data_IF_598913368515
#
_entry.id   IF_598913368515
#
_cell.length_a   1.000
_cell.length_b   1.000
_cell.length_c   1.000
_cell.angle_alpha   90.00
_cell.angle_beta   90.00
_cell.angle_gamma   90.00
#
_symmetry.space_group_name_H-M   'P 1'
#
loop_
_entity.id
_entity.type
_entity.pdbx_description
1 polymer ?
#
# COMPACT_ATOMS: atom_id res chain seq x y z
N UNK A 1 32.34 22.90 43.66
CA UNK A 1 31.60 21.63 42.98
C UNK A 1 30.76 22.11 41.94
N UNK A 2 30.96 21.14 40.57
CA UNK A 2 30.66 21.36 39.43
C UNK A 2 29.71 19.90 39.89
N UNK A 3 28.43 20.49 39.18
CA UNK A 3 27.35 19.41 39.32
C UNK A 3 27.61 18.61 37.48
N UNK A 4 28.26 17.12 37.53
CA UNK A 4 28.40 16.78 35.94
C UNK A 4 27.04 16.09 36.08
N UNK A 5 25.74 16.56 35.25
CA UNK A 5 24.97 16.09 34.76
C UNK A 5 24.95 14.77 33.72
N UNK A 6 24.31 13.55 33.69
CA UNK A 6 24.73 12.30 33.54
C UNK A 6 24.22 12.63 31.93
N UNK A 7 25.20 11.97 31.24
CA UNK A 7 24.96 12.40 29.42
C UNK A 7 23.75 10.92 29.18
N UNK A 8 22.55 11.54 28.78
CA UNK A 8 21.10 10.72 28.37
C UNK A 8 21.25 9.73 27.03
N UNK A 9 21.45 8.40 27.12
CA UNK A 9 21.28 7.39 26.26
C UNK A 9 21.77 7.87 24.93
N UNK A 10 22.71 7.24 24.80
CA UNK A 10 23.59 7.57 23.19
C UNK A 10 22.70 6.21 22.45
N UNK A 11 21.91 6.45 21.93
CA UNK A 11 21.14 5.57 21.41
C UNK A 11 22.35 5.18 20.14
N UNK A 12 22.19 4.00 19.94
CA UNK A 12 23.15 3.22 19.03
C UNK A 12 22.84 3.46 17.60
N UNK A 13 22.91 4.04 17.16
CA UNK A 13 22.42 3.95 15.04
C UNK A 13 22.55 2.48 15.11
N UNK A 14 21.33 2.41 14.56
CA UNK A 14 21.59 0.85 13.91
C UNK A 14 22.51 0.65 12.97
N UNK A 15 23.10 -0.41 12.96
CA UNK A 15 23.94 -0.73 11.96
C UNK A 15 23.48 -0.37 10.26
N UNK A 16 24.42 0.01 9.42
CA UNK A 16 23.90 0.08 8.16
C UNK A 16 23.99 -1.69 7.46
N UNK A 17 23.19 -1.86 6.72
CA UNK A 17 22.76 -3.30 6.06
C UNK A 17 22.20 -2.75 4.22
N UNK A 18 22.62 -3.42 3.68
CA UNK A 18 22.33 -4.51 2.19
C UNK A 18 21.08 -4.60 2.14
N UNK A 19 20.35 -3.67 1.67
CA UNK A 19 18.76 -4.58 1.32
C UNK A 19 18.73 -4.69 -0.17
N UNK A 20 18.00 -6.07 -0.66
CA UNK A 20 17.37 -6.46 -1.44
C UNK A 20 15.95 -5.66 -1.57
N UNK A 21 15.67 -4.88 -2.35
CA UNK A 21 13.56 -4.53 -1.91
C UNK A 21 13.04 -5.06 -2.93
N UNK A 22 12.25 -5.96 -3.11
CA UNK A 22 11.72 -6.84 -4.36
C UNK A 22 9.98 -5.90 -4.56
N UNK A 23 10.02 -5.16 -5.48
CA UNK A 23 8.71 -4.97 -5.24
C UNK A 23 7.91 -5.48 -6.95
N UNK A 24 6.47 -5.11 -7.12
CA UNK A 24 5.74 -5.71 -8.12
C UNK A 24 6.40 -5.65 -9.29
N UNK A 25 6.24 -6.66 -10.32
CA UNK A 25 6.86 -6.56 -11.34
C UNK A 25 6.13 -6.11 -12.44
N UNK A 26 3.93 -5.70 -12.33
CA UNK A 26 3.26 -5.53 -13.10
C UNK A 26 3.58 -4.26 -14.12
N UNK A 27 3.30 -3.00 -12.60
CA UNK A 27 3.55 -1.75 -13.14
C UNK A 27 4.73 -1.18 -12.33
N UNK A 28 5.34 0.06 -13.75
CA UNK A 28 6.48 0.78 -13.44
C UNK A 28 6.52 1.87 -11.77
N UNK A 29 7.33 1.66 -10.82
CA UNK A 29 6.95 2.19 -9.37
C UNK A 29 7.50 3.42 -9.41
N UNK A 30 6.95 4.30 -9.90
CA UNK A 30 6.89 5.93 -10.08
C UNK A 30 5.50 6.70 -10.29
N UNK A 31 5.39 7.94 -9.89
CA UNK A 31 3.79 8.68 -10.26
C UNK A 31 3.78 9.07 -11.29
N UNK A 32 2.86 8.83 -11.60
CA UNK A 32 1.39 8.35 -10.50
C UNK A 32 1.63 7.06 -10.89
N UNK A 33 1.34 6.50 -9.20
CA UNK A 33 1.17 4.92 -8.86
C UNK A 33 0.16 3.89 -9.43
N UNK A 34 0.17 3.00 -9.80
CA UNK A 34 -0.62 2.45 -10.30
C UNK A 34 -1.59 1.71 -8.90
N UNK A 35 -1.07 1.41 -8.09
CA UNK A 35 -1.50 1.52 -6.42
C UNK A 35 -0.98 1.29 -4.87
N UNK A 36 -1.63 1.07 -4.17
CA UNK A 36 -0.89 1.16 -2.78
C UNK A 36 0.47 0.66 -2.52
N UNK A 37 0.55 -1.04 -3.31
CA UNK A 37 1.61 -1.02 -3.27
C UNK A 37 2.77 -0.75 -3.86
N UNK A 38 2.16 -0.46 -4.93
CA UNK A 38 3.53 0.83 -5.65
C UNK A 38 3.88 1.84 -4.77
N UNK A 39 3.39 2.25 -4.38
CA UNK A 39 2.85 4.00 -3.59
C UNK A 39 4.20 3.44 -1.82
N UNK A 40 3.82 2.04 -1.66
CA UNK A 40 4.21 1.58 -0.24
C UNK A 40 5.58 1.83 -0.95
N UNK A 41 6.36 1.08 -2.01
CA UNK A 41 7.20 -0.22 -1.98
C UNK A 41 8.62 1.58 -2.66
N UNK A 42 7.90 2.26 -3.78
CA UNK A 42 8.61 3.11 -3.82
C UNK A 42 8.59 4.34 -2.41
N UNK A 43 8.10 4.97 -1.48
CA UNK A 43 8.13 5.44 -0.20
C UNK A 43 9.13 4.36 0.90
N UNK A 44 8.67 3.36 0.73
CA UNK A 44 9.76 2.62 1.61
C UNK A 44 11.09 2.89 1.21
N UNK A 45 11.47 2.30 0.19
CA UNK A 45 12.90 2.43 -0.52
C UNK A 45 13.29 4.03 0.09
N UNK A 46 12.61 4.95 -0.21
CA UNK A 46 13.30 6.18 0.13
C UNK A 46 13.56 6.25 1.60
N UNK A 47 12.46 6.15 2.45
CA UNK A 47 12.76 5.87 4.00
C UNK A 47 13.76 4.87 4.28
N UNK A 48 14.42 4.01 4.06
CA UNK A 48 14.98 3.11 4.21
C UNK A 48 16.39 3.92 3.93
N UNK A 49 16.60 4.22 2.31
CA UNK A 49 17.72 4.98 2.36
C UNK A 49 18.02 6.39 2.92
N UNK A 50 17.00 7.14 3.63
CA UNK A 50 17.23 8.14 4.39
C UNK A 50 17.81 7.80 5.67
N UNK A 51 17.27 6.65 6.28
CA UNK A 51 17.90 6.09 7.29
C UNK A 51 19.32 5.67 7.10
N UNK A 52 19.88 5.37 5.79
CA UNK A 52 21.27 5.19 6.10
C UNK A 52 21.29 3.89 5.60
N UNK A 53 20.41 2.88 5.19
CA UNK A 53 20.72 2.00 4.51
C UNK A 53 20.88 2.11 3.02
N UNK A 54 21.78 0.72 2.49
CA UNK A 54 22.16 0.61 1.09
C UNK A 54 20.88 -0.28 0.49
N UNK A 55 20.13 0.50 0.07
CA UNK A 55 19.21 -0.31 -0.66
C UNK A 55 18.90 -0.53 -2.62
N UNK A 56 18.98 -1.75 -2.57
CA UNK A 56 18.93 -1.67 -3.94
C UNK A 56 17.56 -2.51 -4.22
N UNK A 57 17.03 -1.48 -5.21
CA UNK A 57 15.30 -1.36 -5.87
C UNK A 57 15.53 -2.69 -6.74
N UNK A 58 14.36 -3.60 -7.00
CA UNK A 58 14.10 -4.68 -8.22
C UNK A 58 12.80 -4.57 -8.27
N UNK A 59 12.50 -3.76 -9.35
CA UNK A 59 10.85 -3.62 -9.49
C UNK A 59 10.95 -3.48 -11.08
N UNK A 60 9.41 -3.12 -11.76
CA UNK A 60 9.28 -3.50 -12.99
C UNK A 60 10.11 -1.88 -13.67
N UNK A 61 10.29 -2.83 -15.38
CA UNK A 61 11.24 -1.84 -15.70
C UNK A 61 10.03 -0.48 -16.17
N UNK A 62 11.24 0.57 -15.87
CA UNK A 62 10.92 1.92 -15.71
C UNK A 62 10.57 2.67 -14.54
N UNK A 63 10.59 1.69 -13.20
CA UNK A 63 10.24 2.13 -11.73
C UNK A 63 11.61 3.15 -11.50
N UNK A 64 10.98 4.46 -10.71
CA UNK A 64 12.06 5.11 -10.38
C UNK A 64 12.77 4.66 -8.98
N UNK A 65 14.33 5.00 -9.16
CA UNK A 65 15.22 4.36 -8.37
C UNK A 65 15.22 3.06 -8.59
N UNK A 66 15.27 2.29 -9.05
CA UNK A 66 15.67 0.51 -9.94
C UNK A 66 16.57 0.39 -9.66
N UNK A 67 17.52 -0.77 -9.46
CA UNK A 67 18.70 -1.04 -9.46
C UNK A 67 19.37 -1.48 -11.43
N UNK A 68 20.47 -1.04 -12.17
CA UNK A 68 20.27 -0.84 -13.17
C UNK A 68 20.95 -1.98 -13.58
N UNK A 69 20.96 -3.31 -12.71
CA UNK A 69 21.07 -4.72 -13.14
C UNK A 69 20.41 -5.13 -13.33
N UNK A 70 19.30 -5.24 -13.06
CA UNK A 70 17.92 -6.43 -13.12
C UNK A 70 16.69 -5.07 -13.19
N UNK A 71 16.05 -5.51 -14.30
CA UNK A 71 14.31 -4.98 -14.26
C UNK A 71 13.19 -5.75 -14.84
N UNK A 72 12.69 -5.71 -13.95
CA UNK A 72 11.11 -6.91 -14.12
C UNK A 72 10.42 -6.34 -15.75
N UNK A 73 10.10 -7.69 -16.41
CA UNK A 73 9.55 -7.18 -17.66
C UNK A 73 8.16 -6.28 -17.52
N UNK A 74 8.15 -6.02 -17.08
CA UNK A 74 6.72 -5.47 -16.90
C UNK A 74 5.58 -6.28 -17.79
N UNK A 75 4.04 -5.88 -17.42
CA UNK A 75 3.04 -6.54 -18.48
C UNK A 75 3.03 -5.90 -19.21
N UNK A 76 3.47 -6.52 -21.01
CA UNK A 76 3.03 -6.26 -22.38
C UNK A 76 1.58 -6.81 -22.74
N UNK A 77 0.61 -5.57 -22.93
CA UNK A 77 -0.60 -5.68 -23.62
C UNK A 77 -0.73 -5.65 -25.04
N UNK A 78 0.83 -5.50 -25.87
CA UNK A 78 0.49 -5.39 -27.22
C UNK A 78 -0.71 -3.86 -27.21
N UNK A 79 -1.97 -4.54 -28.37
CA UNK A 79 -2.86 -4.06 -29.18
C UNK A 79 -3.50 -4.19 -28.47
N UNK A 80 -4.19 -4.78 -27.43
CA UNK A 80 -4.97 -5.23 -26.54
C UNK A 80 -4.93 -4.20 -24.98
N UNK A 81 -5.09 -3.20 -24.86
CA UNK A 81 -5.31 -1.99 -24.38
C UNK A 81 -6.30 -1.90 -23.83
N UNK A 82 -7.12 -1.78 -24.51
CA UNK A 82 -8.72 -1.70 -23.68
C UNK A 82 -9.12 -2.92 -22.76
N UNK A 83 -7.99 -4.11 -22.94
CA UNK A 83 -8.51 -5.22 -22.34
C UNK A 83 -7.64 -5.43 -21.15
N UNK A 84 -6.95 -4.45 -20.74
CA UNK A 84 -5.83 -3.99 -19.21
C UNK A 84 -6.81 -3.94 -18.38
N UNK A 85 -6.16 -5.01 -17.36
CA UNK A 85 -6.71 -5.49 -16.05
C UNK A 85 -5.85 -4.98 -15.13
N UNK A 86 -6.22 -4.86 -13.90
CA UNK A 86 -4.59 -5.08 -12.83
C UNK A 86 -4.69 -6.63 -12.76
N UNK A 87 -5.15 -7.63 -13.03
CA UNK A 87 -5.28 -8.77 -12.72
C UNK A 87 -5.05 -9.88 -13.69
N UNK A 88 -5.49 -9.51 -14.92
CA UNK A 88 -5.47 -10.37 -16.30
C UNK A 88 -3.75 -10.35 -16.68
N UNK A 89 -3.66 -11.52 -17.22
CA UNK A 89 -2.50 -11.74 -18.18
C UNK A 89 -2.46 -11.59 -20.04
N UNK A 90 -1.81 -11.00 -20.77
CA UNK A 90 -1.95 -11.90 -22.46
C UNK A 90 -1.45 -13.13 -22.10
N UNK A 91 -1.28 -13.33 -23.13
CA UNK A 91 -0.74 -15.01 -23.34
C UNK A 91 0.60 -14.92 -23.65
N UNK A 92 1.53 -15.65 -22.64
CA UNK A 92 2.82 -15.38 -22.42
C UNK A 92 3.25 -15.02 -21.36
N UNK A 93 2.51 -14.06 -20.71
CA UNK A 93 3.29 -12.70 -20.07
C UNK A 93 3.12 -12.86 -18.78
N UNK A 94 2.43 -14.02 -18.33
CA UNK A 94 2.59 -14.91 -17.15
C UNK A 94 4.12 -15.53 -16.92
N UNK A 95 4.19 -16.59 -17.78
CA UNK A 95 5.28 -16.85 -18.35
C UNK A 95 6.71 -16.43 -18.13
N UNK A 96 6.97 -14.86 -18.61
CA UNK A 96 7.77 -14.24 -18.56
C UNK A 96 7.97 -14.10 -17.59
N UNK A 97 7.20 -12.76 -16.99
CA UNK A 97 7.15 -12.25 -15.33
C UNK A 97 7.74 -13.38 -14.21
N UNK A 98 7.03 -14.80 -14.49
CA UNK A 98 7.71 -16.07 -13.75
C UNK A 98 9.25 -16.59 -13.88
N UNK A 99 9.81 -16.13 -15.28
CA UNK A 99 11.36 -16.71 -15.60
C UNK A 99 12.19 -15.51 -14.95
N UNK A 100 11.58 -14.15 -15.23
CA UNK A 100 12.13 -12.59 -14.56
C UNK A 100 12.36 -12.95 -13.30
N UNK A 101 11.32 -13.45 -12.13
CA UNK A 101 11.39 -13.61 -10.72
C UNK A 101 12.30 -15.02 -10.42
N UNK A 102 12.16 -15.82 -11.24
CA UNK A 102 13.33 -17.30 -10.89
C UNK A 102 15.06 -16.64 -11.43
N UNK A 103 14.81 -15.96 -12.41
CA UNK A 103 16.57 -15.08 -12.64
C UNK A 103 16.78 -14.37 -11.14
N UNK A 104 15.97 -13.36 -11.36
CA UNK A 104 15.90 -12.33 -10.05
C UNK A 104 16.58 -12.86 -8.47
N UNK A 105 15.73 -14.18 -8.34
CA UNK A 105 16.47 -14.83 -7.05
C UNK A 105 17.34 -15.58 -7.33
N UNK A 106 17.68 -16.00 -8.45
CA UNK A 106 19.45 -16.94 -8.74
C UNK A 106 20.29 -15.56 -8.28
N UNK A 107 19.86 -13.97 -9.19
CA UNK A 107 20.92 -13.06 -8.85
C UNK A 107 21.28 -12.94 -7.16
N UNK A 108 19.95 -12.74 -6.59
CA UNK A 108 20.21 -12.47 -5.15
C UNK A 108 20.86 -13.41 -3.98
N UNK A 109 21.11 -14.67 -4.77
CA UNK A 109 21.30 -15.60 -3.95
C UNK A 109 22.98 -15.64 -4.04
N UNK A 110 23.75 -15.31 -5.86
CA UNK A 110 24.70 -14.61 -5.91
C UNK A 110 25.00 -13.73 -5.26
N UNK A 111 24.34 -12.74 -4.96
CA UNK A 111 24.90 -11.59 -4.59
C UNK A 111 25.06 -11.18 -2.83
N UNK A 112 24.43 -12.07 -1.99
CA UNK A 112 24.45 -12.20 -0.64
C UNK A 112 24.17 -10.83 -0.24
N UNK A 113 22.96 -10.05 0.19
CA UNK A 113 22.36 -9.33 0.59
C UNK A 113 22.40 -9.61 2.31
N UNK A 114 22.42 -8.80 3.21
CA UNK A 114 22.25 -8.89 4.31
C UNK A 114 20.73 -9.33 4.38
N UNK A 115 19.68 -8.78 3.93
CA UNK A 115 18.04 -8.96 3.69
C UNK A 115 17.91 -8.69 2.19
N UNK A 116 16.82 -9.49 1.59
CA UNK A 116 15.53 -9.43 1.15
C UNK A 116 14.40 -9.09 1.37
N UNK A 117 14.17 -7.65 1.40
CA UNK A 117 12.43 -7.35 1.50
C UNK A 117 11.62 -8.07 0.47
N UNK A 118 10.93 -9.03 0.00
CA UNK A 118 9.86 -9.40 -0.84
C UNK A 118 8.42 -8.95 -0.69
N UNK A 119 8.18 -8.00 -1.47
CA UNK A 119 6.97 -7.35 -1.79
C UNK A 119 6.38 -7.54 -3.17
N UNK A 120 6.83 -9.07 -3.80
CA UNK A 120 6.36 -8.98 -5.40
C UNK A 120 5.31 -10.03 -5.94
N UNK A 121 4.74 -10.50 -5.08
CA UNK A 121 3.49 -11.35 -4.84
C UNK A 121 3.44 -12.58 -6.02
N UNK A 122 4.72 -12.75 -6.10
CA UNK A 122 5.76 -13.64 -6.87
C UNK A 122 5.93 -15.18 -6.00
N UNK A 123 5.51 -16.42 -6.11
CA UNK A 123 6.19 -17.54 -5.86
C UNK A 123 7.41 -18.20 -6.00
N UNK A 124 8.06 -17.17 -7.07
CA UNK A 124 9.30 -17.76 -7.68
C UNK A 124 10.26 -16.94 -6.48
N UNK A 125 10.32 -16.06 -5.91
CA UNK A 125 10.77 -15.60 -4.68
C UNK A 125 11.24 -16.87 -3.73
N UNK A 126 10.12 -17.81 -3.65
CA UNK A 126 10.53 -19.02 -2.26
C UNK A 126 11.54 -19.96 -2.97
N UNK A 127 11.97 -20.67 -2.12
CA UNK A 127 12.92 -21.99 -2.61
C UNK A 127 11.91 -22.73 -3.88
N UNK A 128 12.88 -23.18 -4.77
CA UNK A 128 12.03 -23.97 -5.82
C UNK A 128 13.42 -25.21 -6.63
N UNK A 129 12.98 -25.93 -7.42
CA UNK A 129 14.09 -26.74 -8.04
C UNK A 129 14.95 -26.19 -9.07
N UNK A 130 14.52 -24.33 -9.42
CA UNK A 130 15.58 -23.86 -10.33
C UNK A 130 16.47 -23.07 -9.24
N UNK A 131 15.58 -22.48 -7.86
CA UNK A 131 17.37 -22.22 -7.11
C UNK A 131 16.59 -22.26 -6.01
N UNK A 132 17.03 -23.64 -5.18
CA UNK A 132 16.37 -23.93 -3.68
C UNK A 132 17.82 -23.22 -2.57
N UNK A 133 18.44 -22.49 -2.67
CA UNK A 133 19.33 -21.87 -1.70
C UNK A 133 18.19 -21.23 -0.94
N UNK A 134 18.34 -20.93 0.19
CA UNK A 134 17.42 -20.16 1.55
C UNK A 134 18.10 -18.71 1.03
N UNK A 135 17.18 -17.77 1.12
CA UNK A 135 17.42 -16.25 1.30
C UNK A 135 17.19 -15.49 2.70
N UNK A 136 17.81 -14.86 3.31
CA UNK A 136 18.00 -13.78 4.58
C UNK A 136 16.69 -12.99 4.38
N UNK A 137 15.54 -13.57 3.63
CA UNK A 137 14.15 -13.07 3.66
C UNK A 137 12.79 -12.62 4.42
N UNK A 138 12.42 -11.00 4.39
CA UNK A 138 10.70 -10.78 4.97
C UNK A 138 10.09 -10.34 3.79
N UNK A 139 9.23 -11.13 3.67
CA UNK A 139 7.89 -11.28 3.29
C UNK A 139 7.10 -10.41 3.71
N UNK A 140 6.57 -9.20 3.23
CA UNK A 140 5.02 -8.35 3.85
C UNK A 140 4.24 -8.71 3.05
N UNK A 141 3.17 -9.54 3.67
CA UNK A 141 1.62 -9.65 3.06
C UNK A 141 0.75 -8.37 2.99
N UNK A 142 0.43 -8.31 1.91
CA UNK A 142 -0.27 -6.88 1.79
C UNK A 142 -1.49 -7.23 1.02
N UNK A 143 -2.02 -8.40 0.91
CA UNK A 143 -3.08 -8.91 0.10
C UNK A 143 -4.11 -10.03 1.04
N UNK A 144 -5.51 -10.23 1.30
CA UNK A 144 -5.70 -11.59 1.21
C UNK A 144 -4.66 -12.24 0.59
N UNK A 145 -5.33 -13.72 1.33
CA UNK A 145 -4.17 -15.20 1.12
C UNK A 145 -4.61 -15.31 -0.59
N UNK A 146 -3.22 -15.50 -1.41
CA UNK A 146 -2.93 -16.17 -2.32
C UNK A 146 -2.66 -17.47 -2.28
N UNK A 147 -3.67 -18.53 -2.94
CA UNK A 147 -3.67 -20.02 -3.06
C UNK A 147 -2.12 -20.24 -3.35
N UNK A 148 -1.68 -20.05 -4.95
CA UNK A 148 -0.41 -20.09 -5.41
C UNK A 148 0.63 -19.73 -4.81
N UNK A 149 1.17 -18.37 -3.73
CA UNK A 149 1.48 -18.22 -3.09
C UNK A 149 1.86 -18.92 -1.77
N UNK A 150 0.68 -19.38 -0.96
CA UNK A 150 0.52 -20.60 -0.06
C UNK A 150 1.08 -21.59 0.18
N UNK A 151 0.87 -21.94 -1.39
CA UNK A 151 1.32 -23.36 -2.02
C UNK A 151 3.25 -23.30 -1.66
N UNK A 152 3.63 -22.41 -2.22
CA UNK A 152 4.79 -21.83 -2.12
C UNK A 152 5.40 -21.78 -0.77
N UNK A 153 5.55 -21.18 0.09
CA UNK A 153 5.57 -20.87 0.83
C UNK A 153 5.32 -22.16 1.81
N UNK A 154 4.28 -22.94 1.50
CA UNK A 154 3.90 -24.12 2.42
C UNK A 154 4.91 -25.25 2.18
N UNK A 155 5.55 -25.21 0.70
CA UNK A 155 6.55 -26.59 0.12
C UNK A 155 8.22 -25.95 0.70
N UNK A 156 8.31 -24.62 1.37
CA UNK A 156 9.64 -24.12 1.54
C UNK A 156 9.89 -23.99 2.75
N UNK A 157 8.69 -24.28 3.99
CA UNK A 157 8.42 -24.79 5.24
C UNK A 157 9.63 -23.39 5.71
N UNK A 158 10.69 -23.38 6.42
CA UNK A 158 11.43 -22.58 7.29
C UNK A 158 12.44 -21.84 6.39
N UNK A 159 12.47 -22.40 5.32
CA UNK A 159 13.34 -21.59 4.46
C UNK A 159 12.61 -20.59 3.79
N UNK A 160 11.47 -20.19 3.97
CA UNK A 160 10.63 -19.52 3.09
C UNK A 160 10.88 -17.75 3.74
N UNK A 161 11.42 -17.70 5.35
CA UNK A 161 11.95 -16.37 6.08
C UNK A 161 10.99 -16.48 7.07
N UNK A 162 11.03 -14.78 7.09
CA UNK A 162 10.29 -14.19 8.11
C UNK A 162 9.08 -13.52 7.47
N UNK A 163 8.14 -13.23 7.99
CA UNK A 163 6.96 -12.83 7.31
C UNK A 163 6.28 -11.18 8.51
N UNK A 164 6.21 -10.42 7.30
CA UNK A 164 5.39 -9.17 7.86
C UNK A 164 3.87 -8.79 7.20
N UNK A 165 3.28 -8.89 8.09
CA UNK A 165 1.41 -8.04 7.98
C UNK A 165 1.22 -6.68 8.23
N UNK A 166 0.67 -5.94 7.34
CA UNK A 166 0.19 -4.28 7.15
C UNK A 166 -1.25 -4.48 8.20
N UNK A 167 -1.68 -5.15 8.70
CA UNK A 167 -3.00 -5.54 10.16
C UNK A 167 -2.63 -7.32 10.13
N UNK A 168 -3.45 -6.87 11.78
CA UNK A 168 -3.66 -8.54 12.16
C UNK A 168 -5.30 -9.07 11.05
N UNK A 169 -5.99 -8.50 11.06
CA UNK A 169 -6.83 -9.50 9.41
C UNK A 169 -5.88 -9.88 8.47
N UNK A 170 -5.26 -9.28 8.24
CA UNK A 170 -3.98 -9.97 6.96
C UNK A 170 -3.35 -10.52 7.33
N UNK A 171 -2.80 -10.52 8.96
CA UNK A 171 -1.16 -11.78 9.23
C UNK A 171 -2.75 -13.17 9.31
N UNK A 172 -4.18 -13.01 9.99
CA UNK A 172 -4.82 -14.26 10.32
C UNK A 172 -5.20 -14.73 9.00
N UNK A 173 -5.23 -14.43 8.09
CA UNK A 173 -5.85 -14.66 6.60
C UNK A 173 -4.81 -15.96 5.91
N UNK A 174 -3.39 -15.47 6.36
CA UNK A 174 -2.65 -16.40 5.93
C UNK A 174 -1.79 -17.28 6.99
N UNK A 175 -1.42 -19.11 6.40
CA UNK A 175 -0.67 -19.65 7.17
C UNK A 175 0.55 -19.71 6.86
N UNK A 176 1.34 -19.16 7.54
CA UNK A 176 3.11 -19.10 7.70
C UNK A 176 4.18 -20.06 8.11
N UNK A 177 4.76 -20.73 7.59
CA UNK A 177 5.87 -21.40 8.41
C UNK A 177 6.53 -21.21 9.72
N UNK A 178 6.46 -19.78 10.56
CA UNK A 178 6.78 -18.79 11.07
C UNK A 178 6.38 -17.60 11.27
N UNK A 179 5.77 -17.22 12.92
CA UNK A 179 4.78 -16.30 12.98
C UNK A 179 5.42 -14.84 12.49
N UNK A 180 4.02 -14.23 12.04
CA UNK A 180 3.28 -13.01 11.26
C UNK A 180 3.72 -12.29 12.26
N UNK A 181 4.63 -10.93 11.96
CA UNK A 181 5.02 -9.45 12.52
C UNK A 181 3.94 -8.83 11.95
N UNK A 182 3.25 -8.17 12.79
CA UNK A 182 2.07 -6.82 12.37
C UNK A 182 3.31 -6.01 12.18
N UNK A 183 3.21 -5.41 11.19
CA UNK A 183 4.03 -4.04 10.56
C UNK A 183 2.68 -3.27 9.82
N UNK A 184 2.07 -2.33 9.93
CA UNK A 184 1.41 -1.59 9.58
C UNK A 184 2.13 -0.37 8.68
N UNK A 185 0.94 -0.08 7.47
CA UNK A 185 2.28 0.40 6.50
C UNK A 185 1.88 1.83 7.08
N UNK A 186 3.27 2.77 6.75
CA UNK A 186 3.39 4.29 7.09
C UNK A 186 2.81 4.79 6.11
N UNK A 187 2.56 6.34 6.32
CA UNK A 187 2.41 7.45 5.33
C UNK A 187 3.34 8.38 5.90
N UNK A 188 4.07 8.77 4.27
CA UNK A 188 5.20 10.33 3.91
C UNK A 188 4.12 11.43 4.58
N UNK A 189 4.02 11.88 6.32
CA UNK A 189 3.79 13.13 6.85
C UNK A 189 4.49 14.46 6.44
N UNK A 190 5.81 14.42 5.97
CA UNK A 190 6.58 15.48 4.97
C UNK A 190 5.33 15.54 3.54
N UNK A 191 4.90 14.69 2.95
CA UNK A 191 4.45 14.87 1.70
C UNK A 191 3.19 15.60 1.93
N UNK A 192 2.57 14.08 2.79
CA UNK A 192 1.12 14.98 3.12
C UNK A 192 0.96 15.63 4.12
N UNK A 193 0.42 16.52 3.62
CA UNK A 193 0.60 18.01 4.64
C UNK A 193 -0.95 18.34 5.25
N UNK A 194 -1.48 19.39 6.08
CA UNK A 194 -2.85 19.60 6.13
C UNK A 194 -3.15 20.47 5.00
N UNK A 195 -4.30 20.56 4.58
CA UNK A 195 -5.01 21.09 3.69
C UNK A 195 -5.91 22.10 4.18
N UNK A 196 -6.34 23.32 3.58
CA UNK A 196 -7.33 24.16 4.27
C UNK A 196 -8.93 23.65 4.56
N UNK A 197 -8.92 22.42 4.06
CA UNK A 197 -10.51 22.12 4.38
C UNK A 197 -11.51 22.68 2.66
N UNK A 198 -12.70 21.93 2.77
CA UNK A 198 -14.06 23.01 2.06
C UNK A 198 -14.94 21.93 2.31
N UNK A 199 -15.60 22.13 1.69
CA UNK A 199 -17.80 21.40 1.27
C UNK A 199 -17.43 20.24 1.08
N UNK A 200 -16.54 19.53 -0.28
CA UNK A 200 -17.13 18.50 -1.15
C UNK A 200 -16.29 17.45 0.15
N UNK A 201 -16.97 15.82 -0.39
CA UNK A 201 -16.12 15.15 -0.40
C UNK A 201 -15.48 14.39 -1.70
N UNK A 202 -14.37 13.78 -0.99
CA UNK A 202 -13.64 13.21 -2.05
C UNK A 202 -13.14 11.71 -1.79
N UNK A 203 -13.54 10.93 -3.27
CA UNK A 203 -13.02 9.47 -3.29
C UNK A 203 -11.69 9.35 -4.30
N UNK A 204 -10.52 8.48 -3.38
CA UNK A 204 -9.43 8.24 -4.62
C UNK A 204 -9.29 7.23 -4.36
N UNK A 205 -8.59 6.58 -5.24
CA UNK A 205 -8.02 5.24 -6.17
C UNK A 205 -8.58 4.83 -7.29
N UNK A 206 -8.45 3.05 -7.40
CA UNK A 206 -8.26 2.29 -8.25
C UNK A 206 -10.06 2.31 -8.54
N UNK A 207 -10.33 2.69 -10.13
CA UNK A 207 -11.63 2.83 -10.22
C UNK A 207 -12.07 0.88 -10.77
N UNK A 208 -12.21 0.40 -10.12
CA UNK A 208 -12.40 -1.14 -9.98
C UNK A 208 -13.42 -1.41 -8.96
N UNK A 209 -14.32 -2.86 -9.36
CA UNK A 209 -14.97 -3.48 -8.42
C UNK A 209 -15.08 -3.07 -6.61
N UNK A 210 -14.07 -4.06 -6.34
CA UNK A 210 -13.54 -4.22 -5.14
C UNK A 210 -13.72 -3.14 -4.28
N UNK A 211 -13.12 -1.43 -4.76
CA UNK A 211 -13.14 -0.42 -4.45
C UNK A 211 -14.41 0.24 -4.60
N UNK A 212 -15.26 -0.31 -5.02
CA UNK A 212 -16.60 0.34 -5.26
C UNK A 212 -16.42 2.12 -5.20
N UNK A 213 -16.18 2.46 -5.39
CA UNK A 213 -17.08 4.20 -5.70
C UNK A 213 -17.79 4.30 -6.41
N UNK A 214 -18.69 3.36 -6.85
CA UNK A 214 -20.16 3.66 -6.91
C UNK A 214 -20.89 4.02 -5.56
N UNK A 215 -20.79 3.22 -4.20
CA UNK A 215 -21.41 3.27 -3.30
C UNK A 215 -21.30 4.67 -2.49
N UNK A 216 -19.82 5.04 -2.18
CA UNK A 216 -19.28 6.51 -2.41
C UNK A 216 -20.50 7.36 -2.97
N UNK A 217 -20.58 7.22 -4.42
CA UNK A 217 -21.09 7.90 -5.40
C UNK A 217 -22.77 8.37 -4.55
N UNK A 218 -23.70 6.98 -4.43
CA UNK A 218 -24.83 6.46 -4.05
C UNK A 218 -24.81 7.73 -2.64
N UNK A 219 -23.75 7.28 -1.17
CA UNK A 219 -24.14 7.38 -0.14
C UNK A 219 -24.35 9.21 -0.27
N UNK A 220 -23.04 9.81 -1.39
CA UNK A 220 -23.17 11.56 -1.40
C UNK A 220 -24.23 12.28 -1.95
N UNK A 221 -25.06 11.26 -2.84
CA UNK A 221 -26.00 11.71 -3.24
C UNK A 221 -26.73 11.70 -2.66
N UNK A 222 -27.38 10.84 -1.05
CA UNK A 222 -28.61 10.45 -0.47
C UNK A 222 -28.14 12.11 1.02
N UNK A 223 -26.92 12.12 0.78
CA UNK A 223 -26.51 13.79 1.61
C UNK A 223 -26.61 14.79 1.08
N UNK A 224 -27.06 15.31 -0.42
CA UNK A 224 -26.69 15.99 -1.71
C UNK A 224 -25.51 16.95 -1.13
N UNK A 225 -24.32 15.93 -1.02
CA UNK A 225 -22.73 16.38 -0.42
C UNK A 225 -22.27 16.01 -2.10
N UNK A 226 -21.74 17.34 -2.81
CA UNK A 226 -20.57 17.10 -3.90
C UNK A 226 -19.41 15.83 -3.87
N UNK A 227 -19.14 15.46 -4.67
CA UNK A 227 -18.17 14.23 -4.90
C UNK A 227 -17.29 14.36 -5.87
N UNK A 228 -15.87 14.59 -5.24
CA UNK A 228 -14.78 14.71 -6.74
C UNK A 228 -14.11 13.15 -6.29
N UNK A 229 -13.74 12.58 -7.41
CA UNK A 229 -13.47 10.95 -7.50
C UNK A 229 -12.11 11.29 -8.49
N UNK A 230 -10.91 10.59 -8.01
CA UNK A 230 -9.84 11.18 -8.35
C UNK A 230 -8.91 9.07 -9.04
N UNK A 231 -8.53 9.04 -9.70
CA UNK A 231 -7.76 7.86 -9.84
C UNK A 231 -8.18 7.23 -11.44
N UNK A 232 -7.02 6.06 -11.91
CA UNK A 232 -7.04 5.61 -12.74
C UNK A 232 -8.37 4.08 -12.77
N UNK A 233 -8.74 4.50 -14.16
CA UNK A 233 -9.54 3.10 -14.71
C UNK A 233 -8.72 1.86 -14.58
N UNK A 234 -8.61 0.82 -13.14
CA UNK A 234 -8.60 -0.10 -13.23
C UNK A 234 -9.16 -1.78 -14.11
N UNK A 235 -10.21 -1.18 -14.14
CA UNK A 235 -11.37 -1.76 -14.48
C UNK A 235 -12.41 -1.40 -15.26
N UNK A 236 -11.57 -0.96 -17.27
CA UNK A 236 -12.29 -0.33 -17.89
C UNK A 236 -13.91 -0.59 -18.10
N UNK A 237 -14.71 -1.30 -17.87
CA UNK A 237 -16.42 -2.27 -18.17
C UNK A 237 -16.45 -1.52 -17.11
N UNK A 238 -15.82 -1.79 -15.47
CA UNK A 238 -16.69 -1.64 -14.23
C UNK A 238 -16.83 0.26 -14.89
N UNK A 239 -15.77 0.67 -14.85
CA UNK A 239 -15.88 2.44 -15.29
C UNK A 239 -17.59 2.97 -16.19
N UNK A 240 -17.11 2.28 -17.27
CA UNK A 240 -18.71 2.67 -18.43
C UNK A 240 -19.89 1.63 -17.77
N UNK A 241 -19.67 0.83 -16.89
CA UNK A 241 -21.18 0.21 -16.12
C UNK A 241 -21.66 0.84 -15.13
N UNK A 242 -20.69 1.27 -14.26
CA UNK A 242 -21.19 1.99 -13.18
C UNK A 242 -20.79 3.29 -12.79
N UNK A 243 -19.53 3.51 -13.10
CA UNK A 243 -19.32 5.16 -12.69
C UNK A 243 -19.61 6.24 -13.85
N UNK A 244 -19.17 5.60 -14.96
CA UNK A 244 -20.29 7.02 -16.08
C UNK A 244 -20.97 7.19 -15.97
N UNK A 245 -22.22 6.28 -15.70
CA UNK A 245 -23.51 6.79 -15.67
C UNK A 245 -24.01 7.68 -14.43
N UNK A 246 -22.86 7.19 -13.48
CA UNK A 246 -23.45 8.12 -11.78
C UNK A 246 -22.62 9.77 -11.90
N UNK A 247 -21.74 10.07 -13.03
CA UNK A 247 -21.25 11.63 -13.22
C UNK A 247 -22.44 12.06 -13.78
N UNK A 248 -22.15 13.76 -13.34
CA UNK A 248 -23.35 14.28 -13.81
C UNK A 248 -22.18 15.73 -14.12
N UNK A 249 -21.27 15.58 -14.05
CA UNK A 249 -19.63 16.50 -14.21
C UNK A 249 -20.22 18.02 -13.34
N UNK A 250 -21.30 18.11 -12.68
CA UNK A 250 -21.62 19.43 -11.51
C UNK A 250 -21.14 18.96 -10.16
N UNK A 251 -22.32 18.12 -9.40
CA UNK A 251 -22.30 17.35 -8.37
C UNK A 251 -21.34 16.59 -7.90
N UNK A 252 -21.31 15.48 -8.81
CA UNK A 252 -20.31 14.29 -9.43
C UNK A 252 -19.26 14.27 -10.33
N UNK A 253 -18.09 14.59 -10.21
CA UNK A 253 -17.17 14.61 -11.03
C UNK A 253 -15.53 13.44 -10.78
N UNK A 254 -15.41 13.14 -11.45
CA UNK A 254 -14.31 12.03 -12.21
C UNK A 254 -13.17 13.33 -12.83
N UNK A 255 -11.93 13.29 -12.05
CA UNK A 255 -10.85 14.06 -12.65
C UNK A 255 -9.67 13.29 -12.98
N UNK A 256 -9.88 12.93 -13.67
CA UNK A 256 -8.95 11.29 -14.21
C UNK A 256 -7.92 11.41 -13.11
N UNK A 257 -6.98 10.56 -13.50
CA UNK A 257 -5.38 10.62 -12.68
C UNK A 257 -4.79 11.85 -12.47
N UNK A 258 -4.44 12.01 -10.95
CA UNK A 258 -3.86 13.03 -10.62
C UNK A 258 -2.32 12.69 -10.35
N UNK A 259 -1.31 13.69 -10.68
CA UNK A 259 -0.03 13.66 -9.52
C UNK A 259 -0.04 13.17 -8.47
N UNK A 260 0.65 12.56 -7.55
CA UNK A 260 0.40 12.75 -5.92
C UNK A 260 0.31 14.27 -5.70
N UNK A 261 1.05 15.49 -5.96
CA UNK A 261 1.34 16.66 -5.70
C UNK A 261 -0.37 17.07 -5.65
N UNK A 262 -0.99 16.88 -7.06
CA UNK A 262 -2.50 17.22 -7.70
C UNK A 262 -3.53 16.14 -6.50
N UNK A 263 -3.09 14.96 -6.59
CA UNK A 263 -3.93 14.51 -5.16
C UNK A 263 -3.28 14.93 -3.84
N UNK A 264 -2.32 14.99 -3.03
CA UNK A 264 -2.69 15.65 -1.81
C UNK A 264 -3.28 16.94 -1.63
N UNK A 265 -3.25 17.85 -2.55
CA UNK A 265 -4.10 19.46 -2.55
C UNK A 265 -5.24 19.09 -2.87
N UNK A 266 -5.87 18.56 -3.79
CA UNK A 266 -7.53 17.70 -3.49
C UNK A 266 -8.18 17.29 -2.38
N UNK A 267 -7.05 16.63 -1.94
CA UNK A 267 -7.56 15.97 -0.56
C UNK A 267 -7.76 16.73 0.52
N UNK A 268 -6.55 17.50 0.67
CA UNK A 268 -6.44 18.60 1.76
C UNK A 268 -7.41 19.67 1.26
N UNK A 269 -7.87 19.78 0.53
CA UNK A 269 -9.05 20.72 0.09
C UNK A 269 -10.53 20.05 0.21
N UNK A 270 -10.16 19.48 0.44
CA UNK A 270 -12.10 18.47 0.64
C UNK A 270 -12.48 18.62 2.32
N UNK A 271 -13.25 17.92 2.56
CA UNK A 271 -14.49 17.75 3.71
C UNK A 271 -13.65 16.90 4.84
N UNK A 272 -14.29 15.89 3.29
CA UNK A 272 -14.23 14.18 4.44
C UNK A 272 -13.40 13.62 2.76
N UNK A 273 -13.08 12.18 3.38
CA UNK A 273 -13.00 11.77 2.56
C UNK A 273 -13.72 9.80 2.50
N UNK A 274 -14.12 9.02 1.51
CA UNK A 274 -15.28 8.62 1.47
C UNK A 274 -14.37 7.24 1.00
N UNK A 275 -14.14 5.94 1.61
CA UNK A 275 -13.54 5.16 1.39
C UNK A 275 -14.11 3.37 1.73
N UNK A 276 -14.45 2.86 0.50
CA UNK A 276 -15.33 1.67 0.18
C UNK A 276 -15.21 0.00 -0.14
N UNK A 277 -14.34 -0.36 0.51
CA UNK A 277 -14.20 -1.39 -0.13
C UNK A 277 -15.13 -2.34 0.51
N UNK A 278 -14.91 -3.37 -0.94
CA UNK A 278 -15.99 -4.69 -0.90
C UNK A 278 -15.31 -5.78 -0.49
N UNK A 279 -13.67 -5.75 -0.42
CA UNK A 279 -12.96 -6.70 -0.52
C UNK A 279 -12.63 -6.46 1.21
N UNK A 280 -11.56 -7.27 1.70
CA UNK A 280 -11.22 -7.47 2.86
C UNK A 280 -9.71 -6.19 2.65
N UNK A 281 -9.78 -4.98 3.33
CA UNK A 281 -9.05 -4.20 2.80
C UNK A 281 -7.88 -4.07 3.91
N UNK A 282 -6.57 -4.55 3.41
CA UNK A 282 -5.73 -5.09 4.54
C UNK A 282 -4.64 -4.12 5.26
N UNK A 283 -5.07 -2.98 4.78
CA UNK A 283 -4.64 -1.65 5.42
C UNK A 283 -5.35 -0.14 4.94
N UNK A 284 -5.34 0.43 3.33
CA UNK A 284 -6.48 1.08 2.95
C UNK A 284 -5.66 2.75 3.07
N UNK A 285 -4.24 2.55 2.27
CA UNK A 285 -3.19 3.50 2.89
C UNK A 285 -4.26 5.43 2.34
N UNK A 286 -5.58 5.47 1.78
CA UNK A 286 -5.95 6.43 0.94
C UNK A 286 -6.63 7.19 1.96
N UNK A 287 -7.05 6.15 3.48
CA UNK A 287 -7.13 6.54 4.50
C UNK A 287 -6.52 7.67 5.58
N UNK A 288 -5.48 6.74 5.56
CA UNK A 288 -4.26 7.59 6.44
C UNK A 288 -3.31 8.43 5.88
N UNK A 289 -3.23 8.62 4.11
CA UNK A 289 -2.92 10.07 3.64
C UNK A 289 -4.13 10.71 3.64
N UNK A 290 -5.46 10.69 3.21
CA UNK A 290 -6.27 11.76 3.77
C UNK A 290 -6.42 12.57 5.12
N UNK A 291 -6.27 11.37 6.29
CA UNK A 291 -5.85 11.95 7.78
C UNK A 291 -4.50 12.72 8.50
N UNK A 292 -3.52 12.28 6.94
CA UNK A 292 -2.74 13.22 7.53
C UNK A 292 -2.46 14.39 6.48
N UNK A 293 -3.43 14.60 5.62
CA UNK A 293 -4.01 15.99 5.27
C UNK A 293 -4.34 16.87 5.79
N UNK A 294 -5.09 16.32 6.82
CA UNK A 294 -6.13 16.63 8.29
C UNK A 294 -7.78 16.71 7.01
N UNK A 295 -8.03 15.47 6.43
CA UNK A 295 -9.20 15.28 5.92
C UNK A 295 -10.09 14.27 6.77
N UNK A 296 -10.78 14.12 6.95
CA UNK A 296 -11.21 13.50 7.66
C UNK A 296 -11.78 11.55 6.67
N UNK A 297 -11.64 11.29 7.61
CA UNK A 297 -12.32 9.57 6.95
C UNK A 297 -13.95 8.80 7.47
N UNK A 298 -15.18 8.69 6.33
CA UNK A 298 -15.31 7.95 6.40
C UNK A 298 -15.67 6.55 5.73
N UNK A 299 -15.62 5.33 6.22
CA UNK A 299 -14.97 3.68 5.56
C UNK A 299 -16.00 2.92 5.88
N UNK A 300 -16.13 1.84 4.98
CA UNK A 300 -16.65 1.00 5.21
C UNK A 300 -15.60 -0.06 6.65
N UNK A 301 -16.59 -0.95 7.90
CA UNK A 301 -15.55 -1.03 8.68
C UNK A 301 -15.45 -3.00 7.91
N UNK A 302 -14.38 -2.72 7.06
CA UNK A 302 -13.96 -3.73 6.67
C UNK A 302 -12.32 -4.58 6.61
N UNK A 303 -11.77 -5.35 6.70
CA UNK A 303 -10.43 -5.89 6.64
C UNK A 303 -10.02 -5.14 7.76
N UNK A 304 -8.56 -5.44 7.49
CA UNK A 304 -7.28 -4.44 8.13
C UNK A 304 -7.99 -2.58 8.03
N UNK A 305 -8.10 -2.43 7.35
CA UNK A 305 -8.68 -0.73 7.56
C UNK A 305 -9.90 -0.56 8.43
N UNK A 306 -10.71 -1.45 8.40
CA UNK A 306 -11.95 -1.45 9.73
C UNK A 306 -10.79 -1.71 10.87
N UNK A 307 -9.78 -2.67 11.91
CA UNK A 307 -9.38 -2.71 12.36
C UNK A 307 -8.96 -1.26 12.46
N UNK A 308 -8.12 -1.04 12.15
CA UNK A 308 -7.32 0.20 12.05
C UNK A 308 -7.58 1.35 12.56
N UNK A 309 -8.89 1.47 12.10
CA UNK A 309 -9.37 2.31 12.46
C UNK A 309 -10.77 2.56 13.53
N UNK A 310 -10.40 1.53 14.34
CA UNK A 310 -11.90 1.32 14.94
C UNK A 310 -11.68 2.35 15.89
N UNK A 311 -9.92 2.85 16.55
CA UNK A 311 -9.88 3.60 17.48
C UNK A 311 -9.06 4.66 17.14
N UNK A 312 -9.31 5.20 15.84
CA UNK A 312 -9.02 6.37 15.02
C UNK A 312 -10.04 7.73 15.35
N UNK A 313 -10.16 8.48 15.36
CA UNK A 313 -10.56 9.65 14.80
C UNK A 313 -11.32 9.84 13.53
N UNK A 314 -11.98 8.50 12.90
CA UNK A 314 -12.75 8.47 11.68
C UNK A 314 -14.04 7.91 12.30
N UNK A 315 -15.32 7.86 10.74
CA UNK A 315 -16.55 7.60 11.04
C UNK A 315 -16.65 5.75 10.32
N UNK A 316 -16.98 4.55 10.65
CA UNK A 316 -17.20 3.87 10.46
C UNK A 316 -18.50 2.98 10.04
N UNK A 317 -18.47 2.71 8.92
CA UNK A 317 -20.05 2.13 8.45
C UNK A 317 -19.83 0.74 8.25
N UNK A 318 -20.93 0.26 8.40
CA UNK A 318 -22.02 -1.62 8.15
C UNK A 318 -21.24 -1.45 6.88
N UNK A 319 -20.28 -2.38 6.26
CA UNK A 319 -20.08 -2.54 4.74
C UNK A 319 -21.32 -2.92 4.39
N UNK A 320 -21.48 -2.70 2.97
CA UNK A 320 -21.94 -2.83 1.74
C UNK A 320 -23.28 -1.88 1.90
N UNK A 321 -23.43 -0.97 2.78
CA UNK A 321 -24.10 -0.70 3.12
C UNK A 321 -24.30 1.10 3.24
N UNK A 322 -25.12 1.85 2.06
CA UNK A 322 -25.29 3.10 1.71
C UNK A 322 -25.47 4.24 2.79
N UNK A 323 -26.91 3.72 3.29
CA UNK A 323 -27.05 4.35 4.44
C UNK A 323 -26.40 4.71 5.55
N UNK A 324 -26.06 3.57 5.87
CA UNK A 324 -24.70 3.45 6.90
C UNK A 324 -23.39 4.05 6.63
N UNK A 325 -23.05 3.77 6.10
CA UNK A 325 -22.16 5.17 4.90
C UNK A 325 -22.84 6.60 4.98
N UNK A 326 -23.70 6.57 4.30
CA UNK A 326 -24.14 8.45 4.51
C UNK A 326 -24.53 8.78 6.16
N UNK A 327 -24.46 7.95 6.76
CA UNK A 327 -24.65 8.21 8.64
C UNK A 327 -22.77 8.59 8.55
N UNK A 328 -22.20 8.08 8.29
CA UNK A 328 -20.42 8.56 8.49
C UNK A 328 -19.94 8.90 7.84
N UNK A 329 -20.49 9.40 6.89
CA UNK A 329 -20.12 10.65 6.25
C UNK A 329 -20.31 12.06 6.85
N UNK A 330 -21.49 12.13 7.32
CA UNK A 330 -22.28 13.19 8.15
C UNK A 330 -21.43 13.56 9.16
N UNK A 331 -21.02 11.88 10.00
CA UNK A 331 -20.11 11.60 11.37
C UNK A 331 -18.78 12.53 11.09
N UNK A 332 -18.24 12.09 10.02
CA UNK A 332 -17.00 12.61 9.94
C UNK A 332 -16.78 13.68 9.67
N UNK A 333 -17.61 14.69 8.79
CA UNK A 333 -17.75 16.02 8.73
C UNK A 333 -17.22 17.13 10.10
N UNK A 334 -17.32 16.53 11.31
CA UNK A 334 -17.51 17.18 12.61
C UNK A 334 -16.01 16.69 13.35
N UNK A 335 -15.52 15.74 12.64
CA UNK A 335 -14.20 15.34 12.95
C UNK A 335 -13.20 16.19 13.17
N UNK A 336 -12.42 16.93 14.42
CA UNK A 336 -11.41 17.84 14.18
C UNK A 336 -10.37 17.00 12.95
N UNK A 337 -10.42 18.04 12.06
CA UNK A 337 -9.06 17.84 10.93
C UNK A 337 -7.69 17.36 11.50
N UNK A 338 -7.37 18.76 12.61
CA UNK A 338 -6.02 18.31 13.71
C UNK A 338 -6.02 17.03 14.47
N UNK A 339 -7.31 16.76 14.50
CA UNK A 339 -6.63 14.84 15.47
C UNK A 339 -7.16 14.30 14.81
N UNK A 340 -7.69 14.58 13.23
CA UNK A 340 -7.08 13.19 12.50
C UNK A 340 -5.71 13.67 11.83
N UNK A 341 -5.32 14.21 11.97
CA UNK A 341 -3.60 14.30 11.60
C UNK A 341 -2.74 13.81 12.52
N UNK A 342 -3.08 14.93 14.27
CA UNK A 342 -2.29 13.99 14.74
C UNK A 342 -1.94 12.36 15.20
N UNK A 343 -3.19 12.21 15.24
CA UNK A 343 -3.35 10.62 14.98
C UNK A 343 -2.33 10.01 14.01
N UNK A 344 -2.59 10.28 12.93
CA UNK A 344 -1.57 9.59 11.77
C UNK A 344 -0.34 9.85 12.19
N UNK A 345 0.35 10.92 12.36
CA UNK A 345 1.67 11.33 12.81
C UNK A 345 1.88 10.06 14.18
N UNK A 346 1.17 10.26 14.73
CA UNK A 346 1.71 9.41 16.07
C UNK A 346 1.64 7.95 15.65
N UNK A 347 0.99 7.61 15.01
CA UNK A 347 0.73 5.90 14.96
C UNK A 347 0.79 5.31 13.50
N UNK A 348 1.33 5.64 12.59
CA UNK A 348 1.17 5.94 11.28
C UNK A 348 2.28 6.48 10.26
N UNK A 349 3.39 6.76 11.05
CA UNK A 349 4.40 7.65 10.43
C UNK A 349 5.36 6.78 9.06
N UNK A 350 5.61 7.21 8.13
CA UNK A 350 6.06 6.03 7.33
C UNK A 350 7.71 6.16 7.93
N UNK A 351 8.75 6.96 9.11
CA UNK A 351 9.81 6.67 9.35
C UNK A 351 9.53 5.47 10.42
N UNK A 352 8.52 5.73 11.41
CA UNK A 352 8.59 4.81 12.75
C UNK A 352 8.34 3.55 11.43
N UNK A 353 7.74 3.38 10.75
CA UNK A 353 7.47 2.02 9.83
C UNK A 353 8.63 1.35 9.43
N UNK A 354 10.07 2.22 9.01
CA UNK A 354 10.66 2.41 7.95
C UNK A 354 11.82 1.69 9.35
N UNK A 355 11.49 2.27 10.36
CA UNK A 355 12.23 2.50 11.74
C UNK A 355 12.33 -0.04 12.23
N UNK A 356 10.66 -0.19 12.28
CA UNK A 356 10.29 -1.06 12.79
C UNK A 356 10.17 -1.95 11.35
N UNK A 357 10.91 -2.25 10.34
CA UNK A 357 11.32 -3.08 9.60
C UNK A 357 13.00 -3.04 9.71
N UNK A 358 13.40 -2.29 9.79
CA UNK A 358 15.01 -2.34 10.11
C UNK A 358 14.89 -3.07 11.49
N UNK A 359 14.52 -3.21 12.03
CA UNK A 359 14.68 -4.27 13.55
C UNK A 359 14.18 -5.20 13.33
N UNK A 360 13.25 -6.18 12.34
CA UNK A 360 12.99 -6.79 12.02
C UNK A 360 14.23 -7.42 11.02
N UNK A 361 14.78 -6.97 9.89
CA UNK A 361 15.88 -7.01 9.14
C UNK A 361 17.14 -7.97 10.37
N UNK A 362 17.24 -7.33 11.88
CA UNK A 362 18.53 -7.47 12.43
C UNK A 362 18.09 -8.53 13.47
N UNK A 363 16.64 -9.22 13.58
CA UNK A 363 16.24 -10.40 13.63
C UNK A 363 16.62 -11.50 12.81
N UNK A 364 16.35 -10.98 11.56
CA UNK A 364 16.42 -12.21 10.07
C UNK A 364 18.15 -12.64 10.55
N UNK A 365 19.01 -11.57 10.25
CA UNK A 365 20.38 -11.53 10.24
C UNK A 365 20.80 -12.05 11.37
N UNK A 366 20.36 -12.51 12.32
CA UNK A 366 20.86 -13.29 13.33
C UNK A 366 20.75 -14.77 13.47
N UNK A 367 19.84 -14.78 12.49
CA UNK A 367 19.57 -16.75 12.55
C UNK A 367 19.93 -17.48 11.67
#
# INVERSE_FOLDING_TARGET
>A
MTVILPRGPQTRRAPRLSIAFVGPARFPIREPYAGGLEAFCHTMVKALRIQGHDVDFFAAKGSDGNSPDFELPGVNWGSSRELATDTGYPEGEREREDRAFISLRQLLVRRGYDVVHNNSLSPWMFPSPQSPEPLPMVTTLHTPRIDELSDAIARAGDDAGEFAAVSHVTAADWTTPRPVTVIPNGVNVSDWTPGPGGTAAVWFGRLVPEKAPHLAIDACRLLGLPLLLAGRKGDHRYFQEEIAPRLNGESIRWLGELSHAGLRALVGSCAVTVVTPRWEEPFGLVAFESMACGTPVAAFARGGLGELLADAPAALAAPDDVVSLARAIHSALHIKRAAAREWVVDNHSLIQTARRYSELYQEVMVR
#
